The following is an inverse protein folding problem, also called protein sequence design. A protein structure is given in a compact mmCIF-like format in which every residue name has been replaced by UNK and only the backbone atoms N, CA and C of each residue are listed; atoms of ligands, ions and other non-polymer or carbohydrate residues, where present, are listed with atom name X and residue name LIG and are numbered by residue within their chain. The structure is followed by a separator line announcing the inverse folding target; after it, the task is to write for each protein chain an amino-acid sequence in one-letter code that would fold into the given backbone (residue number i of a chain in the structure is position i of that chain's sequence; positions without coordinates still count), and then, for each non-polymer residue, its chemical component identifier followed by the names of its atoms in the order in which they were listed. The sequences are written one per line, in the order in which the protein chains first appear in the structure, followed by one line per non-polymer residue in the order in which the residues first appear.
data_IF_187374844267
#
_entry.id   IF_187374844267
#
_cell.length_a   1.000
_cell.length_b   1.000
_cell.length_c   1.000
_cell.angle_alpha   90.00
_cell.angle_beta   90.00
_cell.angle_gamma   90.00
#
_symmetry.space_group_name_H-M   'P 1'
#
loop_
_entity.id
_entity.type
_entity.pdbx_description
1 polymer ?
#
# COMPACT_ATOMS: atom_id res chain seq x y z
N UNK A 1 -15.66 -12.46 7.04
CA UNK A 1 -16.06 -10.75 6.47
C UNK A 1 -14.50 -10.16 7.35
N UNK A 2 -13.23 -10.23 7.75
CA UNK A 2 -12.59 -9.53 8.78
C UNK A 2 -12.98 -8.08 8.43
N UNK A 3 -12.76 -7.14 9.56
CA UNK A 3 -13.05 -5.51 9.96
C UNK A 3 -11.93 -5.01 8.90
N UNK A 4 -12.27 -3.75 8.81
CA UNK A 4 -11.40 -3.16 7.91
C UNK A 4 -9.93 -3.35 8.59
N UNK A 5 -8.56 -3.06 8.08
CA UNK A 5 -7.39 -3.05 8.06
C UNK A 5 -6.31 -2.06 7.52
N UNK A 6 -5.28 -1.53 8.66
CA UNK A 6 -4.29 -0.62 8.71
C UNK A 6 -3.32 -1.05 8.67
N UNK A 7 -2.17 -1.05 7.60
CA UNK A 7 -0.88 -1.03 7.53
C UNK A 7 0.11 0.09 8.09
N UNK A 8 0.53 -0.01 8.68
CA UNK A 8 0.82 1.41 9.30
C UNK A 8 2.51 0.96 9.87
N UNK A 9 3.19 -0.26 9.67
CA UNK A 9 4.49 -0.65 9.88
C UNK A 9 4.73 -1.33 9.25
N UNK A 10 5.33 0.04 8.06
CA UNK A 10 5.94 -0.59 6.48
C UNK A 10 7.18 -1.29 6.97
N UNK A 11 7.28 -2.68 7.07
CA UNK A 11 8.74 -3.07 7.15
C UNK A 11 9.88 -2.88 5.78
N UNK A 12 9.27 -2.55 4.50
CA UNK A 12 10.05 -1.75 3.64
C UNK A 12 10.97 -0.89 3.80
N UNK A 13 10.46 0.10 4.97
CA UNK A 13 11.55 1.42 5.50
C UNK A 13 12.12 0.93 6.28
N UNK A 14 12.07 0.06 6.97
CA UNK A 14 13.18 -0.48 7.92
C UNK A 14 14.39 -1.91 8.27
N UNK A 15 13.97 -2.52 6.89
CA UNK A 15 14.45 -3.59 6.25
C UNK A 15 16.17 -3.26 5.18
N UNK A 16 16.43 -3.98 5.43
CA UNK A 16 17.78 -4.54 4.45
C UNK A 16 17.36 -4.81 2.47
N UNK A 17 16.85 -3.69 1.60
CA UNK A 17 16.60 -4.43 0.64
C UNK A 17 17.63 -4.56 -0.38
N UNK A 18 17.53 -5.80 -1.42
CA UNK A 18 18.80 -6.35 -2.06
C UNK A 18 18.07 -6.53 -3.05
N UNK A 19 18.05 -6.29 -4.18
CA UNK A 19 17.43 -6.63 -5.93
C UNK A 19 18.61 -8.07 -6.29
N UNK A 20 17.80 -8.61 -6.85
CA UNK A 20 18.51 -9.91 -7.20
C UNK A 20 18.59 -9.92 -8.44
N UNK A 21 18.18 -8.83 -9.14
CA UNK A 21 18.18 -8.97 -10.59
C UNK A 21 18.64 -7.33 -11.11
N UNK A 22 18.91 -7.53 -12.13
CA UNK A 22 19.84 -6.02 -12.36
C UNK A 22 18.69 -4.90 -12.74
N UNK A 23 19.46 -3.99 -12.29
CA UNK A 23 18.57 -2.48 -11.59
C UNK A 23 19.19 -1.64 -12.61
N UNK A 24 18.19 -0.24 -12.92
CA UNK A 24 18.82 0.97 -13.21
C UNK A 24 19.51 1.60 -12.34
N UNK A 25 20.88 2.03 -12.76
CA UNK A 25 21.74 2.13 -11.71
C UNK A 25 21.45 3.76 -10.45
N UNK A 26 20.62 4.86 -11.47
CA UNK A 26 20.16 5.45 -10.53
C UNK A 26 18.74 5.47 -10.05
N UNK A 27 18.16 4.14 -10.13
CA UNK A 27 16.79 3.46 -9.47
C UNK A 27 17.00 2.15 -8.85
N UNK A 28 18.18 2.39 -7.85
CA UNK A 28 18.12 0.97 -6.79
C UNK A 28 17.39 0.55 -5.98
N UNK A 29 17.19 -0.46 -5.67
CA UNK A 29 15.74 -1.24 -4.82
C UNK A 29 15.80 0.27 -3.28
N UNK A 30 17.07 0.24 -3.02
CA UNK A 30 16.99 0.84 -1.78
C UNK A 30 15.82 2.10 -1.85
N UNK A 31 15.64 2.44 -3.25
CA UNK A 31 14.49 3.91 -3.64
C UNK A 31 13.30 3.30 -2.92
N UNK A 32 12.94 1.93 -2.66
CA UNK A 32 11.72 1.83 -1.98
C UNK A 32 11.41 2.23 -0.86
N UNK A 33 12.35 2.38 0.20
CA UNK A 33 12.40 3.16 1.17
C UNK A 33 11.90 4.41 1.61
N UNK A 34 11.96 4.94 -0.34
CA UNK A 34 10.95 6.71 -0.10
C UNK A 34 9.81 6.72 0.18
N UNK A 35 9.34 7.22 1.00
CA UNK A 35 7.75 7.34 1.07
C UNK A 35 7.06 8.89 0.02
N UNK A 36 7.78 9.14 -0.95
CA UNK A 36 7.46 9.94 -1.95
C UNK A 36 6.95 9.62 -3.33
N UNK A 37 7.22 8.47 -3.35
CA UNK A 37 6.21 7.97 -4.84
C UNK A 37 6.45 8.29 -5.83
N UNK A 38 7.49 9.06 -6.36
CA UNK A 38 7.59 9.64 -7.70
C UNK A 38 8.53 8.42 -8.62
N UNK A 39 7.92 8.42 -9.96
CA UNK A 39 8.87 7.19 -10.68
C UNK A 39 10.08 7.78 -10.96
N UNK A 40 10.92 8.90 -10.89
CA UNK A 40 12.07 9.13 -10.78
C UNK A 40 13.16 8.84 -9.39
N UNK A 41 11.83 8.76 -9.00
CA UNK A 41 12.71 8.42 -6.94
C UNK A 41 12.35 6.71 -7.02
N UNK A 42 11.62 6.15 -7.65
CA UNK A 42 11.29 4.83 -7.40
C UNK A 42 12.69 4.11 -7.58
N UNK A 43 12.23 2.27 -6.99
CA UNK A 43 12.84 1.06 -7.81
C UNK A 43 12.42 0.70 -8.93
N UNK A 44 13.51 0.66 -10.03
CA UNK A 44 13.47 0.12 -11.22
C UNK A 44 14.26 -0.97 -11.68
N UNK A 45 13.64 -2.11 -12.02
CA UNK A 45 14.78 -3.30 -12.52
C UNK A 45 14.06 -3.31 -13.97
N UNK A 46 15.35 -3.24 -14.80
CA UNK A 46 15.87 -3.80 -16.35
C UNK A 46 14.83 -5.30 -16.60
N UNK A 47 14.22 -5.06 -17.78
CA UNK A 47 13.45 -6.15 -18.11
C UNK A 47 13.93 -6.20 -19.59
N UNK A 48 14.95 -7.14 -19.94
CA UNK A 48 15.26 -7.66 -21.29
C UNK A 48 14.62 -8.15 -21.83
N UNK A 49 14.12 -9.21 -21.72
CA UNK A 49 13.26 -10.14 -22.87
C UNK A 49 11.99 -10.40 -22.05
N UNK A 50 10.81 -10.75 -22.48
CA UNK A 50 9.51 -11.80 -22.31
C UNK A 50 9.86 -12.87 -21.32
N UNK A 51 9.37 -12.87 -19.96
CA UNK A 51 9.11 -13.44 -19.17
C UNK A 51 10.59 -13.32 -17.95
N UNK A 52 11.18 -12.38 -18.31
CA UNK A 52 12.09 -11.71 -17.34
C UNK A 52 11.15 -11.07 -16.06
N UNK A 53 11.49 -11.19 -14.78
CA UNK A 53 11.12 -10.72 -13.70
C UNK A 53 12.21 -9.42 -12.85
N UNK A 54 11.10 -8.28 -12.25
CA UNK A 54 11.81 -7.87 -11.25
C UNK A 54 11.57 -8.38 -10.08
N UNK A 55 12.53 -8.57 -9.22
CA UNK A 55 12.82 -9.24 -8.26
C UNK A 55 13.95 -8.51 -6.37
N UNK A 56 13.36 -8.80 -5.54
CA UNK A 56 13.99 -7.85 -4.67
C UNK A 56 13.64 -8.72 -3.08
N UNK A 57 14.64 -8.53 -2.26
CA UNK A 57 14.12 -9.71 -1.15
C UNK A 57 14.76 -8.17 -0.17
N UNK A 58 14.13 -8.33 0.90
CA UNK A 58 13.70 -7.39 2.11
C UNK A 58 14.06 -8.42 3.71
N UNK A 59 15.49 -8.20 3.87
CA UNK A 59 15.70 -8.68 5.07
C UNK A 59 16.11 -7.82 6.28
N UNK A 60 15.25 -8.30 7.46
CA UNK A 60 15.32 -7.80 8.74
C UNK A 60 15.91 -8.30 9.76
N UNK A 61 16.76 -7.10 10.02
CA UNK A 61 17.41 -7.92 12.17
C UNK A 61 17.23 -9.15 12.84
N UNK A 62 15.64 -8.60 12.96
CA UNK A 62 14.66 -9.68 14.26
C UNK A 62 13.73 -9.88 12.95
N UNK A 63 13.07 -11.77 13.41
CA UNK A 63 11.94 -11.73 12.87
C UNK A 63 10.73 -11.07 13.00
N UNK A 64 9.90 -10.46 12.11
CA UNK A 64 8.42 -9.81 12.57
C UNK A 64 7.16 -10.51 11.67
N UNK A 65 6.27 -9.94 12.07
CA UNK A 65 4.61 -10.20 11.35
C UNK A 65 4.84 -9.46 10.64
N UNK A 66 4.32 -10.46 9.26
CA UNK A 66 4.39 -10.46 7.94
C UNK A 66 2.33 -10.78 7.63
N UNK A 67 1.61 -9.58 6.99
CA UNK A 67 0.19 -10.05 6.45
C UNK A 67 0.05 -9.81 5.53
N UNK A 68 0.53 -8.34 4.92
CA UNK A 68 0.02 -7.71 3.70
C UNK A 68 1.21 -7.68 2.97
N UNK A 69 1.48 -7.07 1.64
CA UNK A 69 2.23 -7.09 0.15
C UNK A 69 1.17 -6.14 -0.84
N UNK A 70 1.83 -5.33 -1.05
CA UNK A 70 1.55 -4.17 -1.82
C UNK A 70 2.29 -3.14 -2.50
N UNK A 71 2.21 -3.19 -3.69
CA UNK A 71 3.21 -2.52 -4.97
C UNK A 71 1.94 -1.28 -5.40
N UNK A 72 2.78 0.11 -5.47
CA UNK A 72 2.03 0.90 -6.00
C UNK A 72 2.55 1.54 -6.96
N UNK A 73 1.79 2.40 -7.55
CA UNK A 73 2.69 3.20 -9.16
C UNK A 73 3.62 2.60 -9.96
N UNK A 74 3.17 1.54 -9.96
CA UNK A 74 3.61 0.76 -10.60
C UNK A 74 3.36 0.70 -12.78
N UNK A 75 4.18 0.48 -13.34
CA UNK A 75 3.88 -0.02 -14.72
C UNK A 75 3.33 -1.45 -15.02
N UNK A 76 2.93 -1.78 -14.20
CA UNK A 76 3.22 -3.19 -14.55
C UNK A 76 1.44 -3.13 -14.88
N UNK A 77 1.14 -4.02 -16.24
CA UNK A 77 -0.27 -3.97 -16.89
C UNK A 77 -1.14 -4.96 -16.09
N UNK A 78 -2.23 -3.72 -16.27
CA UNK A 78 -3.74 -4.23 -15.48
C UNK A 78 -3.99 -5.89 -15.83
N UNK A 79 -3.66 -6.44 -17.14
CA UNK A 79 -3.87 -7.37 -17.20
C UNK A 79 -2.58 -8.34 -17.43
N UNK A 80 -2.83 -9.83 -17.01
CA UNK A 80 -1.29 -10.65 -17.18
C UNK A 80 -0.73 -10.07 -15.79
N UNK A 81 -0.41 -9.36 -15.01
CA UNK A 81 0.92 -9.24 -14.38
C UNK A 81 0.92 -10.65 -13.02
N UNK A 82 1.45 -11.26 -12.99
CA UNK A 82 2.06 -12.10 -11.55
C UNK A 82 2.62 -12.08 -10.65
N UNK A 83 2.85 -12.49 -9.45
CA UNK A 83 3.59 -12.06 -9.01
C UNK A 83 4.06 -13.27 -7.96
N UNK A 84 5.35 -13.70 -6.88
CA UNK A 84 5.23 -14.65 -6.18
C UNK A 84 5.89 -13.28 -4.92
N UNK A 85 5.57 -14.13 -3.50
CA UNK A 85 5.90 -13.82 -2.29
C UNK A 85 6.42 -14.86 -1.24
N UNK A 86 7.47 -15.10 -1.05
CA UNK A 86 8.22 -15.74 -0.36
C UNK A 86 8.61 -15.28 1.09
N UNK A 87 8.04 -15.82 2.43
CA UNK A 87 8.52 -15.55 3.54
C UNK A 87 9.30 -16.36 3.92
N UNK A 88 10.65 -16.20 4.29
CA UNK A 88 11.51 -17.15 4.99
C UNK A 88 11.87 -16.48 6.62
N UNK A 89 11.94 -17.55 7.56
CA UNK A 89 12.79 -17.49 8.83
C UNK A 89 13.55 -18.34 8.97
N UNK A 90 15.26 -17.48 9.15
CA UNK A 90 16.13 -17.88 9.32
C UNK A 90 16.76 -19.01 8.33
N UNK A 91 16.15 -18.14 6.86
CA UNK A 91 16.50 -18.78 6.25
C UNK A 91 15.57 -20.01 5.65
N UNK A 92 14.67 -20.79 6.18
CA UNK A 92 13.60 -21.55 6.00
C UNK A 92 12.65 -21.40 5.48
N UNK A 93 11.86 -21.67 3.93
CA UNK A 93 10.81 -20.88 4.15
C UNK A 93 9.11 -21.60 4.70
N UNK A 94 8.50 -20.57 5.09
CA UNK A 94 7.60 -20.11 5.89
C UNK A 94 6.17 -20.10 5.02
N UNK A 95 6.31 -19.30 4.16
CA UNK A 95 5.67 -18.76 2.72
C UNK A 95 5.71 -19.27 1.55
N UNK A 96 5.36 -19.16 0.97
CA UNK A 96 5.41 -19.43 -0.98
C UNK A 96 4.37 -19.06 -1.31
N UNK A 97 3.54 -18.35 -2.38
CA UNK A 97 2.57 -18.03 -2.72
C UNK A 97 2.71 -18.88 -3.93
N UNK A 98 3.30 -19.44 -4.41
CA UNK A 98 4.04 -19.90 -5.56
C UNK A 98 3.38 -18.59 -6.46
N UNK A 99 3.66 -18.82 -7.67
CA UNK A 99 3.49 -17.69 -9.14
C UNK A 99 1.83 -17.45 -9.23
N UNK A 100 1.64 -16.54 -8.78
CA UNK A 100 -0.10 -16.06 -8.78
C UNK A 100 -0.37 -14.65 -9.72
N UNK A 101 -1.60 -14.56 -9.58
CA UNK A 101 -1.78 -13.36 -10.69
C UNK A 101 -1.60 -11.73 -9.38
N UNK A 102 -1.36 -11.34 -10.37
CA UNK A 102 -0.78 -9.80 -9.65
C UNK A 102 -1.88 -8.48 -10.40
N UNK A 103 -3.43 -8.74 -9.66
CA UNK A 103 -4.66 -8.22 -10.39
C UNK A 103 -3.80 -6.57 -10.26
N UNK A 104 -3.76 -5.52 -10.99
CA UNK A 104 -3.49 -4.20 -11.00
C UNK A 104 -4.47 -3.54 -11.54
N UNK A 105 -4.78 -2.36 -10.76
CA UNK A 105 -6.36 -1.03 -10.89
C UNK A 105 -4.98 0.03 -10.44
N UNK A 106 -5.40 0.80 -11.49
CA UNK A 106 -4.62 2.14 -10.99
C UNK A 106 -3.29 2.47 -10.88
N UNK A 107 -2.63 1.08 -11.04
CA UNK A 107 -0.96 0.81 -10.82
C UNK A 107 -0.46 0.38 -9.52
N UNK A 108 -2.12 0.10 -8.59
CA UNK A 108 -1.65 -0.91 -7.42
C UNK A 108 -1.97 -2.46 -7.44
N UNK A 109 -1.32 -3.20 -6.79
CA UNK A 109 -1.30 -4.83 -6.76
C UNK A 109 -1.16 -4.85 -5.11
N UNK A 110 -2.08 -5.45 -4.67
CA UNK A 110 -2.48 -6.01 -3.10
C UNK A 110 -2.32 -7.44 -3.15
N UNK A 111 -1.53 -7.82 -2.11
CA UNK A 111 -2.41 -9.44 -1.93
C UNK A 111 -2.45 -9.18 0.05
N UNK A 112 -3.14 -9.82 0.41
CA UNK A 112 -3.13 -10.40 2.21
C UNK A 112 -3.01 -11.60 2.08
N UNK A 113 -2.08 -12.41 3.11
CA UNK A 113 -1.98 -13.66 3.84
C UNK A 113 -3.07 -13.58 4.52
N UNK A 114 -3.97 -15.13 4.49
CA UNK A 114 -4.97 -15.14 5.20
C UNK A 114 -4.88 -15.33 7.10
N UNK A 115 -3.34 -15.20 7.47
CA UNK A 115 -3.12 -15.53 8.54
C UNK A 115 -1.86 -14.71 8.74
N UNK A 116 -1.54 -13.76 10.01
CA UNK A 116 -0.03 -13.64 10.13
C UNK A 116 1.00 -14.35 10.07
N UNK A 117 2.04 -14.46 9.51
CA UNK A 117 3.38 -15.11 9.66
C UNK A 117 4.10 -14.40 10.56
N UNK A 118 5.25 -15.26 10.64
CA UNK A 118 6.66 -14.50 11.17
C UNK A 118 7.71 -15.11 10.64
N UNK A 119 8.81 -13.73 9.81
CA UNK A 119 10.12 -14.04 9.31
C UNK A 119 10.72 -13.40 9.29
N UNK A 120 12.35 -13.31 8.90
CA UNK A 120 12.79 -12.51 9.50
C UNK A 120 13.26 -12.00 7.67
N UNK A 121 12.82 -12.47 6.39
CA UNK A 121 13.02 -12.45 4.93
C UNK A 121 11.61 -11.98 4.59
N UNK A 122 11.57 -11.71 3.42
CA UNK A 122 10.56 -11.44 2.32
C UNK A 122 11.34 -11.36 0.77
N UNK A 123 11.24 -12.08 0.37
CA UNK A 123 11.40 -11.71 -1.68
C UNK A 123 9.74 -11.73 -2.36
N UNK A 124 9.93 -10.63 -3.01
CA UNK A 124 8.89 -10.10 -3.51
C UNK A 124 9.75 -10.34 -5.44
N UNK A 125 8.49 -10.97 -6.09
CA UNK A 125 9.11 -11.44 -7.50
C UNK A 125 7.85 -10.89 -8.74
N UNK A 126 8.16 -10.23 -8.97
CA UNK A 126 7.20 -9.69 -10.42
C UNK A 126 7.36 -10.10 -11.88
N UNK A 127 6.51 -10.64 -12.33
CA UNK A 127 6.51 -10.64 -13.75
C UNK A 127 5.53 -9.95 -14.56
N UNK A 128 5.93 -9.46 -15.57
CA UNK A 128 4.75 -8.35 -16.59
C UNK A 128 4.11 -9.38 -17.26
N UNK A 129 4.76 -10.48 -17.84
CA UNK A 129 3.88 -11.46 -18.63
C UNK A 129 3.95 -10.91 -20.11
N UNK A 130 2.91 -9.58 -20.16
CA UNK A 130 3.07 -8.58 -21.88
C UNK A 130 4.54 -8.23 -21.71
N UNK A 131 5.10 -7.51 -22.99
CA UNK A 131 6.18 -6.80 -22.73
C UNK A 131 5.87 -5.06 -22.26
N UNK A 132 6.13 -5.14 -20.77
CA UNK A 132 5.73 -3.73 -20.38
C UNK A 132 6.70 -2.60 -20.50
N UNK A 133 7.40 -2.91 -21.92
CA UNK A 133 8.63 -1.90 -22.37
C UNK A 133 9.97 -2.86 -21.48
N UNK A 134 10.84 -1.95 -21.57
CA UNK A 134 12.64 -2.90 -21.17
C UNK A 134 12.93 -2.76 -19.91
N UNK A 135 11.39 -1.93 -19.39
CA UNK A 135 11.74 -1.87 -17.37
C UNK A 135 10.79 -2.08 -16.76
N UNK A 136 10.33 -2.82 -15.37
CA UNK A 136 9.09 -2.95 -14.47
C UNK A 136 9.90 -1.70 -13.46
N UNK A 137 8.95 -0.42 -12.79
CA UNK A 137 9.05 0.16 -11.93
C UNK A 137 8.02 0.27 -10.89
N UNK A 138 8.38 0.36 -9.86
CA UNK A 138 7.85 0.00 -8.38
C UNK A 138 8.48 1.19 -8.01
N UNK A 139 7.17 2.39 -7.28
CA UNK A 139 8.16 3.44 -7.09
C UNK A 139 7.52 3.43 -5.29
N UNK A 140 6.67 2.79 -4.90
CA UNK A 140 5.80 2.11 -3.24
C UNK A 140 5.59 1.11 -3.50
N UNK A 141 6.54 0.49 -2.07
CA UNK A 141 5.69 -0.99 -1.62
C UNK A 141 5.46 -0.73 0.13
N UNK A 142 4.41 -1.79 0.01
CA UNK A 142 3.87 -1.98 1.36
C UNK A 142 4.35 -3.29 1.68
N UNK A 143 5.61 -3.87 2.58
CA UNK A 143 5.21 -4.89 3.16
C UNK A 143 5.20 -5.17 4.90
N UNK A 144 4.07 -5.97 5.29
CA UNK A 144 4.18 -5.44 6.96
C UNK A 144 2.84 -6.16 7.22
N UNK A 145 2.58 -6.19 8.58
CA UNK A 145 1.43 -6.46 9.23
C UNK A 145 0.23 -5.63 9.02
N UNK A 146 -0.54 -6.35 9.18
CA UNK A 146 -2.05 -5.39 9.57
C UNK A 146 -2.83 -5.63 10.87
N UNK A 147 -2.78 -3.89 11.17
CA UNK A 147 -3.62 -3.94 12.63
C UNK A 147 -5.19 -4.06 11.97
N UNK A 148 -6.54 -4.21 12.77
CA UNK A 148 -7.32 -4.36 12.58
C UNK A 148 -7.78 -4.13 13.57
N UNK A 149 -8.72 -3.15 13.79
CA UNK A 149 -9.86 -2.68 14.79
C UNK A 149 -10.57 -4.39 15.73
N UNK A 150 -10.63 -4.30 17.25
CA UNK A 150 -11.28 -5.09 17.70
C UNK A 150 -12.56 -4.97 17.70
N UNK A 151 -13.61 -3.83 17.78
CA UNK A 151 -14.82 -3.01 17.21
C UNK A 151 -14.83 -2.19 16.30
N UNK A 152 -15.53 -2.26 15.45
CA UNK A 152 -15.49 -1.35 14.09
C UNK A 152 -16.99 -1.96 13.96
N UNK A 153 -17.89 -0.85 14.39
CA UNK A 153 -18.95 -0.44 14.26
C UNK A 153 -18.79 0.84 13.37
N UNK A 154 -18.65 0.71 12.85
CA UNK A 154 -18.48 1.99 11.35
C UNK A 154 -18.92 1.55 10.53
N UNK A 155 -20.26 1.39 9.72
CA UNK A 155 -20.92 1.16 8.47
C UNK A 155 -20.70 1.82 6.79
N UNK A 156 -19.66 3.08 7.64
CA UNK A 156 -19.64 3.91 6.58
C UNK A 156 -18.23 4.51 6.95
N UNK A 157 -17.46 4.63 5.15
CA UNK A 157 -16.35 4.54 4.61
C UNK A 157 -16.94 5.22 2.92
N UNK A 158 -16.28 6.49 2.94
CA UNK A 158 -16.83 7.52 1.93
C UNK A 158 -15.54 7.41 0.63
N UNK A 159 -15.62 6.92 -0.30
CA UNK A 159 -14.67 6.86 -0.97
C UNK A 159 -14.60 8.20 -1.94
N UNK A 160 -13.87 8.67 -2.29
CA UNK A 160 -13.77 10.24 -3.13
C UNK A 160 -12.61 10.41 -3.77
N UNK A 161 -12.75 11.26 -4.63
CA UNK A 161 -11.28 11.80 -5.70
C UNK A 161 -11.68 13.32 -6.08
N UNK A 162 -9.88 14.09 -5.45
CA UNK A 162 -9.45 15.46 -5.49
C UNK A 162 -8.98 15.09 -7.23
N UNK A 163 -9.36 15.99 -7.58
CA UNK A 163 -9.07 16.22 -9.17
C UNK A 163 -8.06 17.81 -9.12
N UNK A 164 -7.09 17.93 -9.80
CA UNK A 164 -6.27 19.33 -10.12
C UNK A 164 -6.51 19.62 -11.46
N UNK A 165 -7.81 20.92 -11.69
CA UNK A 165 -7.87 20.88 -12.92
C UNK A 165 -7.69 22.36 -13.32
N UNK A 166 -7.64 22.96 -14.19
CA UNK A 166 -7.68 23.99 -14.96
C UNK A 166 -8.70 24.22 -16.21
N UNK A 167 -9.62 25.07 -15.79
CA UNK A 167 -10.88 25.29 -17.16
C UNK A 167 -10.46 26.63 -17.61
N UNK A 168 -10.12 26.43 -18.96
CA UNK A 168 -10.12 27.73 -19.53
C UNK A 168 -11.43 27.54 -20.67
N UNK A 169 -11.78 29.04 -20.71
CA UNK A 169 -13.29 29.01 -21.34
C UNK A 169 -13.37 29.76 -22.30
N UNK A 170 -13.45 29.37 -23.79
CA UNK A 170 -12.90 30.46 -24.77
C UNK A 170 -14.44 31.15 -25.28
N UNK A 171 -14.30 32.45 -25.62
CA UNK A 171 -15.48 33.74 -25.81
C UNK A 171 -16.47 32.78 -26.56
N UNK A 172 -16.35 32.08 -27.14
CA UNK A 172 -17.51 31.01 -27.93
C UNK A 172 -18.09 30.33 -27.00
N UNK A 173 -18.03 30.24 -25.67
CA UNK A 173 -18.62 29.31 -24.69
C UNK A 173 -18.06 27.81 -24.94
N UNK A 174 -16.84 27.62 -25.50
CA UNK A 174 -16.23 26.55 -25.19
C UNK A 174 -15.37 26.00 -23.87
N UNK A 175 -15.37 24.92 -23.25
CA UNK A 175 -14.74 24.64 -22.17
C UNK A 175 -13.51 23.49 -22.60
N UNK A 176 -12.43 24.16 -22.34
CA UNK A 176 -11.36 23.64 -22.14
C UNK A 176 -10.83 23.03 -20.87
N UNK A 177 -10.67 21.94 -20.52
CA UNK A 177 -10.17 21.19 -19.17
C UNK A 177 -8.92 20.09 -19.37
N UNK A 178 -8.09 20.94 -18.74
CA UNK A 178 -6.88 20.62 -18.39
C UNK A 178 -6.30 19.28 -17.50
N UNK A 179 -6.39 18.15 -17.10
CA UNK A 179 -6.42 17.55 -16.16
C UNK A 179 -5.19 17.40 -15.22
N UNK A 180 -4.39 18.30 -14.62
CA UNK A 180 -3.69 18.49 -13.86
C UNK A 180 -2.44 16.91 -13.09
N UNK A 181 -3.42 16.74 -12.37
CA UNK A 181 -3.24 15.52 -11.07
C UNK A 181 -4.57 14.72 -10.62
N UNK A 182 -4.44 13.35 -10.82
CA UNK A 182 -5.80 12.83 -9.92
C UNK A 182 -5.40 12.26 -8.66
N UNK A 183 -6.04 12.08 -7.59
CA UNK A 183 -6.21 11.42 -6.54
C UNK A 183 -6.85 11.14 -5.62
N UNK A 184 -6.67 9.86 -5.34
CA UNK A 184 -7.65 9.23 -4.90
C UNK A 184 -8.00 9.43 -3.05
N UNK A 185 -9.17 9.83 -2.67
CA UNK A 185 -9.19 9.66 -0.98
C UNK A 185 -10.08 8.98 -0.35
N UNK A 186 -9.99 8.48 0.85
CA UNK A 186 -10.82 7.91 1.34
C UNK A 186 -11.05 8.51 3.29
N UNK A 187 -12.58 8.75 3.08
CA UNK A 187 -12.78 9.50 4.29
C UNK A 187 -13.47 8.10 5.36
N UNK A 188 -12.57 7.67 6.49
CA UNK A 188 -12.92 6.59 7.55
C UNK A 188 -13.30 7.07 8.39
N UNK A 189 -14.69 6.58 9.08
CA UNK A 189 -15.52 6.68 10.46
C UNK A 189 -15.02 6.07 10.78
N UNK A 190 -14.33 6.05 12.77
CA UNK A 190 -15.28 4.78 13.58
C UNK A 190 -15.84 5.76 14.26
N UNK A 191 -16.83 4.53 15.00
CA UNK A 191 -17.78 5.44 15.88
C UNK A 191 -17.43 5.02 17.36
N UNK A 192 -16.97 3.80 17.19
CA UNK A 192 -16.94 3.04 18.73
C UNK A 192 -15.49 2.16 18.58
N UNK A 193 -14.55 2.84 19.01
CA UNK A 193 -12.74 2.27 19.09
C UNK A 193 -13.43 1.76 20.61
N UNK A 194 -12.40 0.81 21.32
CA UNK A 194 -11.92 0.86 22.82
C UNK A 194 -10.42 1.44 22.71
N UNK A 195 -10.15 1.87 24.14
CA UNK A 195 -8.79 1.96 24.80
C UNK A 195 -7.95 1.92 24.27
N UNK A 196 -7.79 0.30 23.80
CA UNK A 196 -6.81 -0.07 23.38
C UNK A 196 -6.63 0.07 21.86
N UNK A 197 -7.67 -0.10 21.27
CA UNK A 197 -7.19 0.71 19.62
C UNK A 197 -7.76 1.91 19.41
N UNK A 198 -7.70 2.93 20.44
CA UNK A 198 -7.49 4.51 20.12
C UNK A 198 -5.99 4.98 20.88
N UNK A 199 -5.25 4.14 21.66
CA UNK A 199 -3.98 4.34 21.60
C UNK A 199 -3.31 3.90 20.42
N UNK A 200 -3.64 2.53 19.73
CA UNK A 200 -3.00 2.23 18.33
C UNK A 200 -3.20 3.30 17.40
N UNK A 201 -4.33 3.74 17.31
CA UNK A 201 -4.83 4.79 15.97
C UNK A 201 -4.03 6.35 16.34
N UNK A 202 -3.72 6.62 17.44
CA UNK A 202 -2.75 7.98 17.91
C UNK A 202 -1.46 7.44 17.48
N UNK A 203 -0.96 5.96 17.70
CA UNK A 203 0.40 5.90 17.24
C UNK A 203 0.44 6.12 15.82
N UNK A 204 -1.06 5.41 15.31
CA UNK A 204 -0.44 5.94 13.57
C UNK A 204 -0.83 6.70 13.34
N UNK A 205 -1.33 7.75 14.16
CA UNK A 205 -1.38 9.32 13.55
C UNK A 205 -0.03 10.03 13.87
N UNK A 206 0.71 9.88 14.87
CA UNK A 206 2.09 10.11 14.85
C UNK A 206 3.03 9.67 13.71
N UNK A 207 2.79 8.38 13.70
CA UNK A 207 4.03 8.14 12.39
C UNK A 207 3.45 8.69 10.67
N UNK A 208 2.22 9.04 10.85
CA UNK A 208 1.70 9.14 9.49
C UNK A 208 2.18 10.82 9.53
N UNK A 209 1.90 11.89 10.70
CA UNK A 209 2.83 12.88 11.04
C UNK A 209 4.09 13.01 10.47
N UNK A 210 5.01 12.06 10.35
CA UNK A 210 6.19 11.72 10.23
C UNK A 210 6.70 12.33 8.39
N UNK A 211 5.33 12.10 7.56
CA UNK A 211 5.28 11.87 6.21
C UNK A 211 5.34 10.61 5.73
N UNK A 212 4.83 9.53 6.49
CA UNK A 212 4.97 8.23 6.19
C UNK A 212 3.54 7.57 5.48
N UNK A 213 3.76 7.05 4.53
CA UNK A 213 2.34 6.15 3.80
C UNK A 213 1.54 5.23 4.84
N UNK A 214 0.27 4.96 5.27
CA UNK A 214 -0.36 4.27 5.93
C UNK A 214 -0.88 3.21 4.88
N UNK A 215 -1.40 2.14 4.38
CA UNK A 215 -1.90 1.25 3.81
C UNK A 215 -3.37 0.67 4.06
N UNK A 216 -4.59 1.40 3.83
CA UNK A 216 -5.91 1.14 4.34
C UNK A 216 -6.57 -0.13 3.37
N UNK A 217 -7.27 -1.12 3.97
CA UNK A 217 -7.83 -2.02 3.23
C UNK A 217 -9.26 -2.22 4.14
N UNK A 218 -10.13 -1.49 2.86
CA UNK A 218 -11.88 -1.03 3.59
C UNK A 218 -12.59 -3.28 3.89
N UNK A 219 -12.34 -4.15 3.50
CA UNK A 219 -12.10 -5.30 3.61
C UNK A 219 -10.76 -6.74 3.56
N UNK A 220 -10.10 -6.92 4.58
CA UNK A 220 -8.55 -7.52 3.87
C UNK A 220 -9.48 -9.35 3.89
N UNK A 221 -10.41 -9.34 3.86
CA UNK A 221 -10.87 -11.05 3.25
C UNK A 221 -11.28 -11.24 1.93
N UNK A 222 -11.81 -9.69 1.35
CA UNK A 222 -11.87 -9.87 -0.24
C UNK A 222 -10.72 -10.14 -1.51
N UNK A 223 -11.09 -10.46 -2.11
CA UNK A 223 -10.14 -10.82 -3.70
C UNK A 223 -8.85 -9.63 -4.07
N UNK A 224 -8.29 -10.70 -4.28
CA UNK A 224 -7.00 -9.93 -4.35
C UNK A 224 -7.10 -8.56 -5.86
N UNK A 225 -8.47 -8.53 -6.75
CA UNK A 225 -8.51 -7.58 -7.52
C UNK A 225 -9.44 -6.40 -6.55
N UNK A 226 -10.36 -6.57 -6.06
CA UNK A 226 -11.39 -5.93 -5.23
C UNK A 226 -10.21 -5.18 -4.23
N UNK A 227 -9.57 -5.91 -3.74
CA UNK A 227 -7.98 -4.68 -2.43
C UNK A 227 -7.61 -4.45 -3.20
N UNK A 228 -6.71 -4.34 -4.74
CA UNK A 228 -5.99 -3.39 -5.24
C UNK A 228 -7.20 -2.90 -6.29
N UNK A 229 -8.69 -2.69 -6.38
CA UNK A 229 -9.63 -1.36 -6.64
C UNK A 229 -10.15 -0.70 -5.67
N UNK A 230 -10.56 -1.29 -3.98
CA UNK A 230 -10.69 -0.48 -3.51
C UNK A 230 -9.55 0.03 -1.78
N UNK A 231 -8.23 -0.92 -1.81
CA UNK A 231 -7.06 -0.35 -1.10
C UNK A 231 -6.58 0.88 -1.48
N UNK A 232 -5.96 1.82 -0.48
CA UNK A 232 -5.18 2.67 -0.73
C UNK A 232 -4.26 3.26 -0.06
N UNK A 233 -3.03 3.68 -0.29
CA UNK A 233 -1.65 3.89 0.02
C UNK A 233 -1.40 4.83 0.11
N UNK A 234 -1.34 6.13 1.40
CA UNK A 234 -0.83 7.46 1.45
C UNK A 234 -1.20 7.51 2.33
N UNK A 235 -0.87 9.36 2.21
CA UNK A 235 -0.86 9.88 3.63
C UNK A 235 -2.12 10.09 4.45
N UNK A 236 -2.08 9.50 5.54
CA UNK A 236 -3.49 9.38 6.79
C UNK A 236 -3.10 11.15 7.57
N UNK A 237 -4.54 11.41 7.63
CA UNK A 237 -4.87 12.68 8.92
C UNK A 237 -6.14 12.28 9.53
N UNK A 238 -6.23 12.91 10.82
CA UNK A 238 -7.20 12.33 11.86
C UNK A 238 -7.61 13.68 12.67
N UNK A 239 -8.83 13.72 12.67
CA UNK A 239 -9.40 14.58 13.99
C UNK A 239 -8.92 13.87 15.24
N UNK A 240 -9.51 14.95 15.98
CA UNK A 240 -9.60 14.63 17.40
C UNK A 240 -10.27 13.64 18.01
N UNK A 241 -9.19 12.68 19.16
CA UNK A 241 -10.16 11.34 19.13
C UNK A 241 -11.13 12.09 20.25
N UNK A 242 -12.89 11.47 20.06
CA UNK A 242 -13.68 11.55 21.23
C UNK A 242 -13.15 10.75 22.60
N UNK A 243 -13.99 11.24 23.22
CA UNK A 243 -13.71 10.88 24.37
C UNK A 243 -15.10 10.93 25.29
N UNK A 244 -15.92 9.62 25.75
CA UNK A 244 -17.14 9.45 26.17
C UNK A 244 -17.13 10.30 27.37
N UNK A 245 -18.10 10.74 28.03
CA UNK A 245 -18.48 11.39 29.23
C UNK A 245 -18.55 9.81 30.34
N UNK A 246 -17.89 9.62 31.24
CA UNK A 246 -17.78 8.06 31.78
C UNK A 246 -16.70 7.17 31.78
N UNK A 247 -17.21 6.30 32.27
CA UNK A 247 -16.41 4.94 32.37
C UNK A 247 -16.32 4.05 31.07
N UNK A 248 -16.95 4.95 29.99
CA UNK A 248 -17.16 3.79 28.57
C UNK A 248 -16.32 3.81 27.66
N UNK A 249 -15.74 3.00 27.54
CA UNK A 249 -14.82 1.77 26.64
C UNK A 249 -15.05 2.31 24.99
N UNK A 250 -15.24 3.59 24.91
CA UNK A 250 -15.80 4.16 23.30
C UNK A 250 -15.52 5.50 22.76
N UNK A 251 -14.79 5.35 22.31
CA UNK A 251 -13.65 6.65 21.00
C UNK A 251 -14.22 6.59 19.94
N UNK A 252 -15.06 7.55 19.34
CA UNK A 252 -15.03 8.36 18.06
C UNK A 252 -13.98 8.83 17.53
N UNK A 253 -13.65 8.71 16.53
CA UNK A 253 -12.43 9.75 15.13
C UNK A 253 -12.99 9.62 13.30
N UNK A 254 -12.89 10.29 13.47
CA UNK A 254 -12.71 10.36 11.70
C UNK A 254 -11.37 10.79 11.14
N UNK A 255 -11.14 10.04 10.03
CA UNK A 255 -9.73 9.91 9.89
C UNK A 255 -9.80 10.36 8.35
N UNK A 256 -8.66 10.74 7.48
CA UNK A 256 -8.68 10.75 5.88
C UNK A 256 -7.46 10.71 5.43
N UNK A 257 -7.59 9.65 4.68
CA UNK A 257 -6.62 9.03 3.60
C UNK A 257 -6.20 9.64 2.17
N UNK A 258 -5.40 10.49 2.06
CA UNK A 258 -4.71 10.78 0.04
C UNK A 258 -3.87 9.78 0.17
N UNK A 259 -4.01 9.41 -1.41
CA UNK A 259 -3.51 8.66 -2.56
C UNK A 259 -2.26 9.80 -2.32
N UNK A 260 -0.19 9.20 -2.69
CA UNK A 260 0.52 9.97 -2.84
C UNK A 260 0.63 9.90 -4.50
N UNK A 261 1.00 11.07 -4.44
CA UNK A 261 1.64 11.68 -6.62
C UNK A 261 2.97 11.74 -6.27
#
# INVERSE_FOLDING_TARGET
MQNCGFGWRNRVLDATPVASNATVGSLPVTNLQNPYGAASLGFRSLIEKAGDSASFTMTLQAAATWRVFSLHRTNLPETGAQWRIQVSNGGTSVVDTYVMACPVSGGQCVWALPNDVTGDAVTITVWPRTDPGTWVDIPLAYAGPLWSPARNFSSESTADRVLGQDSVVSLGGQEFVATRWFQRRLTIAHQSLGDADATVVEQMLRVAATGRNILFLPDPSADALTLAQRGLFGRLSGGEISNPFGAADRHAITLELTERL
#
